data_IF_665983152474
#
_entry.id   IF_665983152474
#
_cell.length_a   1.000
_cell.length_b   1.000
_cell.length_c   1.000
_cell.angle_alpha   90.00
_cell.angle_beta   90.00
_cell.angle_gamma   90.00
#
_symmetry.space_group_name_H-M   'P 1'
#
loop_
_entity.id
_entity.type
_entity.pdbx_description
1 polymer ?
#
# COMPACT_ATOMS: atom_id res chain seq x y z
N UNK A 1 -10.61 -52.25 54.47
CA UNK A 1 -11.30 -52.12 52.90
C UNK A 1 -10.89 -50.65 52.70
N UNK A 2 -10.40 -49.80 51.93
CA UNK A 2 -10.71 -48.60 51.36
C UNK A 2 -9.61 -47.99 51.01
N UNK A 3 -8.73 -48.03 50.41
CA UNK A 3 -7.36 -47.26 49.59
C UNK A 3 -7.65 -46.20 49.27
N UNK A 4 -7.05 -45.05 49.72
CA UNK A 4 -7.19 -43.46 48.90
C UNK A 4 -6.19 -43.98 47.81
N UNK A 5 -6.36 -43.56 46.87
CA UNK A 5 -5.29 -43.31 45.30
C UNK A 5 -5.82 -41.98 45.74
N UNK A 6 -4.70 -40.85 45.63
CA UNK A 6 -4.07 -39.78 45.51
C UNK A 6 -3.18 -39.49 43.86
N UNK A 7 -3.52 -39.47 42.84
CA UNK A 7 -2.93 -39.15 41.58
C UNK A 7 -2.66 -37.50 41.36
N UNK A 8 -1.52 -37.23 40.92
CA UNK A 8 -1.34 -35.76 40.19
C UNK A 8 -2.24 -35.54 39.10
N UNK A 9 -3.31 -34.50 38.79
CA UNK A 9 -3.90 -34.53 37.50
C UNK A 9 -2.97 -33.02 37.21
N UNK A 10 -1.79 -33.23 36.86
CA UNK A 10 -1.02 -32.12 35.48
C UNK A 10 -1.84 -31.78 34.74
N UNK A 11 -2.26 -30.81 35.01
CA UNK A 11 -3.02 -30.01 34.11
C UNK A 11 -2.17 -29.16 32.84
N UNK A 12 -1.74 -30.22 31.64
CA UNK A 12 -1.24 -29.84 30.74
C UNK A 12 -1.70 -28.71 29.87
N UNK A 13 -0.82 -27.47 29.42
CA UNK A 13 -1.17 -26.31 28.78
C UNK A 13 -2.22 -26.09 27.60
N UNK A 14 -3.28 -25.84 27.38
CA UNK A 14 -3.51 -25.80 25.76
C UNK A 14 -2.51 -25.92 24.62
N UNK A 15 -3.00 -26.55 23.61
CA UNK A 15 -1.53 -26.35 22.49
C UNK A 15 -1.68 -25.43 21.78
N UNK A 16 -0.86 -24.52 21.45
CA UNK A 16 -0.75 -23.53 20.92
C UNK A 16 -1.79 -23.21 19.18
N UNK A 17 -2.66 -21.98 18.99
CA UNK A 17 -3.32 -21.87 17.56
C UNK A 17 -2.49 -22.18 16.70
N UNK A 18 -3.40 -22.92 15.40
CA UNK A 18 -2.00 -22.99 14.22
C UNK A 18 -2.33 -21.64 13.26
N UNK A 19 -0.58 -22.15 13.18
CA UNK A 19 0.12 -20.83 12.15
C UNK A 19 -1.21 -20.52 11.17
N UNK A 20 -1.15 -19.20 10.70
CA UNK A 20 -1.94 -18.97 9.23
C UNK A 20 -0.87 -19.23 8.53
N UNK A 21 -2.10 -19.35 7.14
CA UNK A 21 -1.66 -19.60 5.81
C UNK A 21 -0.03 -19.02 5.43
N UNK A 22 0.73 -19.52 4.64
CA UNK A 22 1.54 -19.03 3.97
C UNK A 22 0.47 -18.08 2.82
N UNK A 23 1.27 -16.94 2.73
CA UNK A 23 0.78 -16.11 1.18
C UNK A 23 0.83 -16.68 -0.45
N UNK A 24 -0.44 -16.92 -1.03
CA UNK A 24 0.14 -17.45 -2.55
C UNK A 24 1.36 -17.07 -2.97
N UNK A 25 2.05 -18.33 -3.56
CA UNK A 25 3.21 -17.91 -4.33
C UNK A 25 2.29 -17.68 -5.57
N UNK A 26 3.28 -16.18 -5.73
CA UNK A 26 3.23 -15.73 -7.07
C UNK A 26 4.02 -16.65 -7.90
N UNK A 27 3.16 -16.68 -9.63
CA UNK A 27 3.59 -17.38 -10.31
C UNK A 27 5.11 -16.80 -10.83
N UNK A 28 5.69 -17.92 -11.50
CA UNK A 28 6.94 -17.29 -12.29
C UNK A 28 7.03 -16.66 -13.32
N UNK A 29 7.47 -15.21 -13.89
CA UNK A 29 7.10 -14.13 -14.58
C UNK A 29 8.39 -15.09 -15.94
N UNK A 30 7.63 -15.55 -16.92
CA UNK A 30 7.71 -15.92 -18.32
C UNK A 30 9.37 -14.75 -18.60
N UNK A 31 10.62 -14.89 -18.19
CA UNK A 31 11.92 -15.26 -19.12
C UNK A 31 11.73 -15.16 -20.60
N UNK A 32 11.74 -13.76 -20.90
CA UNK A 32 12.50 -13.08 -22.39
C UNK A 32 10.94 -12.65 -22.98
N UNK A 33 10.64 -11.53 -23.64
CA UNK A 33 11.05 -10.86 -24.85
C UNK A 33 11.32 -9.30 -24.95
N UNK A 34 12.52 -9.30 -25.72
CA UNK A 34 13.56 -7.86 -25.91
C UNK A 34 12.61 -7.04 -26.48
N UNK A 35 11.94 -5.90 -25.72
CA UNK A 35 11.24 -5.08 -26.22
C UNK A 35 12.24 -3.82 -26.10
N UNK A 36 12.76 -2.80 -27.46
CA UNK A 36 13.36 -1.66 -27.29
C UNK A 36 12.58 -0.26 -27.20
N UNK A 37 12.62 0.67 -25.80
CA UNK A 37 12.33 1.73 -26.33
C UNK A 37 11.36 2.09 -25.36
N UNK A 38 12.31 3.16 -23.93
CA UNK A 38 11.63 3.86 -22.55
C UNK A 38 12.22 3.07 -21.80
N UNK A 39 13.30 4.43 -21.21
CA UNK A 39 14.55 4.35 -20.51
C UNK A 39 13.47 3.87 -18.90
N UNK A 40 13.50 2.88 -17.78
CA UNK A 40 12.53 2.63 -17.35
C UNK A 40 13.74 3.14 -15.81
N UNK A 41 13.72 4.15 -15.46
CA UNK A 41 14.15 5.00 -14.52
C UNK A 41 13.14 4.94 -13.58
N UNK A 42 12.55 3.72 -13.07
CA UNK A 42 11.95 4.37 -11.95
C UNK A 42 12.20 2.56 -11.09
N UNK A 43 12.86 1.47 -11.67
CA UNK A 43 13.34 -0.13 -10.75
C UNK A 43 14.28 0.39 -9.75
N UNK A 44 14.87 1.73 -10.24
CA UNK A 44 16.74 1.83 -9.69
C UNK A 44 16.03 3.20 -8.51
N UNK A 45 15.05 3.62 -8.50
CA UNK A 45 14.94 4.87 -7.73
C UNK A 45 13.73 4.23 -6.93
N UNK A 46 13.75 3.23 -6.59
CA UNK A 46 13.27 3.14 -5.32
C UNK A 46 13.55 3.12 -3.60
N UNK A 47 14.92 3.51 -3.93
CA UNK A 47 15.30 3.95 -2.26
C UNK A 47 15.09 5.62 -2.25
N UNK A 48 15.72 6.47 -2.95
CA UNK A 48 15.14 7.96 -3.05
C UNK A 48 13.21 7.83 -2.93
N UNK A 49 12.54 7.50 -3.36
CA UNK A 49 11.36 7.66 -3.11
C UNK A 49 11.06 7.15 -1.97
N UNK A 50 11.69 5.74 -1.17
CA UNK A 50 11.04 5.37 -0.25
C UNK A 50 11.50 5.69 1.04
N UNK A 51 12.87 6.11 1.13
CA UNK A 51 13.66 6.62 2.21
C UNK A 51 12.63 7.56 2.87
N UNK A 52 11.42 8.32 2.68
CA UNK A 52 10.74 8.90 3.22
C UNK A 52 9.71 8.49 4.34
N UNK A 53 9.57 7.04 4.21
CA UNK A 53 8.61 6.36 5.20
C UNK A 53 10.17 5.97 6.43
N UNK A 54 11.30 5.92 6.50
CA UNK A 54 12.14 6.03 7.62
C UNK A 54 12.54 6.94 7.91
N UNK A 55 12.20 8.13 7.73
CA UNK A 55 12.12 9.75 8.49
C UNK A 55 11.22 9.90 9.48
N UNK A 56 10.10 9.14 9.61
CA UNK A 56 8.99 9.63 10.36
C UNK A 56 9.28 9.48 11.36
N UNK A 57 8.82 10.62 12.24
CA UNK A 57 9.01 10.77 13.97
C UNK A 57 7.91 10.65 14.79
N UNK A 58 7.85 10.85 15.80
CA UNK A 58 6.58 10.83 16.94
C UNK A 58 5.40 9.53 16.86
N UNK A 59 4.10 9.92 17.01
CA UNK A 59 3.03 8.78 17.30
C UNK A 59 2.78 8.14 15.41
N UNK A 60 2.81 9.33 14.50
CA UNK A 60 2.60 8.05 13.43
C UNK A 60 4.14 7.90 12.62
N UNK A 61 5.40 7.25 13.32
CA UNK A 61 6.43 6.94 12.65
C UNK A 61 6.39 5.55 12.37
N UNK A 62 5.36 4.68 12.59
CA UNK A 62 5.29 3.64 12.18
C UNK A 62 4.85 3.55 10.74
N UNK A 63 4.10 4.42 10.41
CA UNK A 63 2.62 4.45 9.25
C UNK A 63 4.13 4.03 8.03
N UNK A 64 3.40 2.95 7.29
CA UNK A 64 4.43 2.22 6.01
C UNK A 64 3.98 2.96 5.22
N UNK A 65 2.60 3.51 4.98
CA UNK A 65 2.20 3.55 3.85
C UNK A 65 1.64 2.91 2.53
N UNK A 66 2.33 3.18 1.38
CA UNK A 66 2.51 2.46 0.04
C UNK A 66 3.72 1.68 0.12
N UNK A 67 4.66 1.78 1.09
CA UNK A 67 6.30 1.16 1.08
C UNK A 67 6.14 -0.21 0.07
N UNK A 68 5.46 -1.29 0.81
CA UNK A 68 5.53 -2.65 -0.20
C UNK A 68 4.53 -2.72 -1.61
N UNK A 69 3.97 -1.66 -2.43
CA UNK A 69 3.21 -1.32 -3.00
C UNK A 69 3.95 -1.19 -4.34
N UNK A 70 2.98 -1.48 -5.38
CA UNK A 70 3.51 -1.09 -6.62
C UNK A 70 3.60 0.63 -6.60
N UNK A 71 4.14 1.28 -7.57
CA UNK A 71 4.52 2.39 -8.23
C UNK A 71 3.08 2.67 -8.87
N UNK A 72 1.86 3.39 -8.88
CA UNK A 72 1.04 3.81 -9.48
C UNK A 72 1.09 5.27 -9.94
N UNK A 73 0.98 5.38 -11.36
CA UNK A 73 1.35 6.91 -11.94
C UNK A 73 0.17 7.74 -12.45
N UNK A 74 -0.24 8.47 -11.83
CA UNK A 74 -1.62 9.31 -12.30
C UNK A 74 -1.46 10.53 -13.33
N UNK A 75 -2.27 9.81 -14.52
CA UNK A 75 -1.84 10.77 -15.65
C UNK A 75 -2.53 11.65 -16.37
N UNK A 76 -4.48 11.70 -14.96
CA UNK A 76 -5.51 12.59 -15.19
C UNK A 76 -5.47 13.24 -14.41
N UNK A 77 -6.45 14.27 -14.53
CA UNK A 77 -6.87 15.52 -13.59
C UNK A 77 -8.21 15.76 -13.17
N UNK A 78 -9.37 14.28 -13.99
CA UNK A 78 -10.33 14.03 -13.67
C UNK A 78 -10.61 13.51 -12.80
N UNK A 79 -12.14 13.78 -11.75
CA UNK A 79 -12.06 13.16 -10.62
C UNK A 79 -12.30 11.43 -10.81
N UNK A 80 -12.35 11.35 -11.53
CA UNK A 80 -12.98 9.56 -11.41
C UNK A 80 -12.54 8.88 -13.12
N UNK A 81 -12.22 7.61 -12.96
CA UNK A 81 -11.64 7.04 -14.07
C UNK A 81 -10.35 7.12 -14.25
N UNK A 82 -9.58 5.78 -15.36
CA UNK A 82 -8.56 5.19 -15.46
C UNK A 82 -7.53 6.64 -15.72
N UNK A 83 -6.70 6.38 -14.70
CA UNK A 83 -5.13 7.21 -14.60
C UNK A 83 -5.52 8.45 -13.79
N UNK A 84 -6.63 8.13 -12.68
CA UNK A 84 -6.86 9.19 -12.10
C UNK A 84 -6.34 8.78 -10.62
N UNK A 85 -6.06 10.01 -9.42
CA UNK A 85 -5.84 10.04 -8.38
C UNK A 85 -7.28 9.08 -7.63
N UNK A 86 -8.54 9.33 -7.85
CA UNK A 86 -9.74 8.17 -7.13
C UNK A 86 -9.49 6.77 -7.77
N UNK A 87 -9.21 6.60 -8.56
CA UNK A 87 -9.25 4.97 -9.51
C UNK A 87 -8.02 4.35 -8.25
N UNK A 88 -6.45 5.05 -8.23
CA UNK A 88 -5.71 4.58 -7.41
C UNK A 88 -6.36 4.65 -5.59
N UNK A 89 -6.72 5.73 -5.29
CA UNK A 89 -6.76 5.74 -3.85
C UNK A 89 -8.06 4.28 -3.51
N UNK A 90 -8.70 4.44 -4.49
CA UNK A 90 -9.86 3.18 -3.85
C UNK A 90 -9.11 1.61 -4.30
N UNK A 91 -8.07 1.55 -4.85
CA UNK A 91 -7.58 -0.02 -5.34
C UNK A 91 -7.34 -0.41 -4.10
N UNK A 92 -7.35 -1.60 -3.61
CA UNK A 92 -7.08 -2.37 -2.49
C UNK A 92 -6.06 -2.79 -2.22
N UNK A 93 -4.87 -3.39 -3.63
CA UNK A 93 -3.60 -3.11 -3.15
C UNK A 93 -3.28 -2.01 -2.69
N UNK A 94 -1.99 -1.95 -2.12
CA UNK A 94 -0.52 -1.49 -1.65
C UNK A 94 -0.37 -0.71 -3.12
N UNK A 95 -0.41 0.63 -2.73
CA UNK A 95 0.07 1.72 -3.43
C UNK A 95 1.30 2.60 -3.64
N UNK A 96 2.72 3.05 -3.94
CA UNK A 96 2.92 4.49 -4.09
C UNK A 96 2.37 5.28 -4.82
N UNK A 97 1.85 6.09 -4.90
CA UNK A 97 0.71 7.03 -6.06
C UNK A 97 2.02 8.36 -6.31
N UNK A 98 2.53 8.24 -7.47
CA UNK A 98 2.68 9.51 -7.83
C UNK A 98 2.44 10.03 -9.31
N UNK A 99 2.57 11.34 -9.31
CA UNK A 99 2.35 12.45 -10.56
C UNK A 99 3.15 12.40 -11.81
N UNK A 100 2.12 11.87 -12.91
CA UNK A 100 3.22 12.91 -14.05
C UNK A 100 2.52 14.00 -14.86
N UNK A 101 1.24 14.13 -13.93
CA UNK A 101 1.06 15.50 -14.61
C UNK A 101 0.66 16.83 -13.29
N UNK A 102 1.17 17.99 -13.67
CA UNK A 102 0.57 18.86 -12.82
C UNK A 102 -0.56 19.62 -12.95
N UNK A 103 -1.06 20.01 -11.81
CA UNK A 103 -2.44 20.45 -12.32
C UNK A 103 -3.14 20.63 -10.99
N UNK A 104 -4.92 21.16 -11.46
CA UNK A 104 -5.79 20.93 -10.80
C UNK A 104 -6.97 19.76 -10.72
N UNK A 105 -7.06 19.15 -9.72
CA UNK A 105 -7.74 17.95 -9.77
C UNK A 105 -9.41 18.44 -8.69
N UNK A 106 -10.49 18.55 -9.60
CA UNK A 106 -11.57 19.28 -9.12
C UNK A 106 -12.53 17.88 -8.73
N UNK A 107 -12.12 17.41 -7.23
CA UNK A 107 -13.14 16.77 -6.00
C UNK A 107 -14.35 16.90 -6.26
N UNK A 108 -15.30 16.01 -6.75
CA UNK A 108 -16.60 16.03 -6.96
C UNK A 108 -17.72 15.60 -5.52
N UNK A 109 -16.67 14.88 -5.01
CA UNK A 109 -16.80 14.70 -3.52
C UNK A 109 -15.80 14.58 -2.60
N UNK A 110 -15.61 13.69 -1.51
CA UNK A 110 -14.63 13.22 -1.05
C UNK A 110 -13.82 12.53 -1.48
N UNK A 111 -12.16 12.30 -1.20
CA UNK A 111 -11.39 11.55 -1.36
C UNK A 111 -11.38 10.63 -0.72
N UNK A 112 -11.68 9.08 -0.81
CA UNK A 112 -11.83 8.47 0.19
C UNK A 112 -10.27 7.28 -0.06
N UNK A 113 -9.42 7.63 0.74
CA UNK A 113 -8.45 6.83 0.72
C UNK A 113 -7.58 5.42 1.31
N UNK A 114 -7.80 4.07 0.51
CA UNK A 114 -8.11 2.71 1.19
C UNK A 114 -6.43 2.58 1.94
N UNK A 115 -6.18 1.91 2.48
CA UNK A 115 -5.06 1.36 3.45
C UNK A 115 -3.97 1.21 2.51
N UNK A 116 -2.74 1.44 3.07
CA UNK A 116 -1.52 1.34 2.24
C UNK A 116 -1.12 2.19 1.39
N UNK A 117 -1.83 3.04 1.72
CA UNK A 117 -1.43 3.94 0.78
C UNK A 117 0.06 5.46 0.94
N UNK A 118 0.74 6.27 0.01
CA UNK A 118 1.20 7.03 -0.03
C UNK A 118 1.11 7.75 -1.62
N UNK A 119 0.57 8.89 -0.97
CA UNK A 119 0.48 10.02 -1.86
C UNK A 119 1.39 11.22 -2.17
N UNK A 120 2.15 10.43 -3.12
CA UNK A 120 3.56 11.20 -3.06
C UNK A 120 3.31 12.59 -4.40
N UNK A 121 3.31 13.84 -4.12
CA UNK A 121 3.16 15.25 -4.89
C UNK A 121 5.29 15.33 -5.18
N UNK A 122 5.97 14.85 -5.01
CA UNK A 122 7.56 15.70 -4.82
C UNK A 122 7.04 15.29 -6.50
N UNK A 123 8.10 16.54 -7.24
CA UNK A 123 8.03 17.08 -8.67
C UNK A 123 7.16 17.07 -9.28
N UNK A 124 5.99 17.30 -9.22
CA UNK A 124 4.91 18.01 -9.36
C UNK A 124 3.62 18.71 -8.87
N UNK A 125 3.27 20.08 -9.47
CA UNK A 125 2.45 20.91 -8.36
C UNK A 125 0.74 20.25 -8.72
N UNK A 126 0.57 19.96 -7.74
CA UNK A 126 -0.60 19.07 -7.28
C UNK A 126 -1.90 19.84 -6.29
N UNK A 127 -2.61 20.41 -7.08
CA UNK A 127 -4.00 20.86 -6.24
C UNK A 127 -5.29 20.55 -6.28
N UNK A 128 -5.96 20.18 -4.88
CA UNK A 128 -7.13 19.06 -5.21
C UNK A 128 -7.80 20.51 -4.65
N UNK A 129 -9.02 20.32 -5.09
CA UNK A 129 -10.39 21.14 -4.55
C UNK A 129 -11.05 20.53 -4.20
N UNK A 130 -12.20 21.11 -3.57
CA UNK A 130 -12.91 20.66 -2.79
C UNK A 130 -14.11 20.87 -3.76
N UNK A 131 -15.36 20.24 -3.51
CA UNK A 131 -16.83 20.38 -4.25
C UNK A 131 -16.98 21.49 -4.12
N UNK A 132 -17.34 22.59 -4.69
CA UNK A 132 -18.38 23.50 -4.44
C UNK A 132 -20.02 23.25 -3.74
N UNK A 133 -19.70 24.09 -2.39
CA UNK A 133 -20.78 23.84 -1.56
C UNK A 133 -22.11 24.53 -2.84
N UNK A 134 -22.80 24.07 -3.24
CA UNK A 134 -23.77 24.70 -4.13
C UNK A 134 -25.43 24.02 -3.34
#
# INVERSE_FOLDING_TARGET
MGSRVSGPYMDSPPPPPPRPPSPPRHPPHPQGERHVGGEMLYQDTDHRLRALVGSAEGFGRHAIGGLYGAIHRVTSLQDDGPGSLREACRAEEPLWIVFEVSGTIHLHSYLRVSSYKTIDGRGQRVVLTAPDDR
#
